data_IF_156248592281
#
_entry.id   IF_156248592281
#
_cell.length_a   1.000
_cell.length_b   1.000
_cell.length_c   1.000
_cell.angle_alpha   90.00
_cell.angle_beta   90.00
_cell.angle_gamma   90.00
#
_symmetry.space_group_name_H-M   'P 1'
#
loop_
_entity.id
_entity.type
_entity.pdbx_description
1 polymer ?
#
# COMPACT_ATOMS: atom_id res chain seq x y z
N UNK A 1 -5.05 2.20 5.57
CA UNK A 1 -4.47 0.79 6.07
C UNK A 1 -5.48 0.05 6.12
N UNK A 2 -6.60 0.26 7.85
CA UNK A 2 -7.30 -0.43 8.20
C UNK A 2 -8.57 -0.79 7.27
N UNK A 3 -9.30 0.25 6.53
CA UNK A 3 -9.95 -0.16 5.63
C UNK A 3 -9.48 -1.03 4.24
N UNK A 4 -8.69 -1.11 4.07
CA UNK A 4 -8.11 -1.93 3.13
C UNK A 4 -7.69 -3.30 3.37
N UNK A 5 -7.87 -3.46 5.00
CA UNK A 5 -7.35 -5.13 5.41
C UNK A 5 -8.71 -5.53 6.04
N UNK A 6 -9.93 -4.15 6.04
CA UNK A 6 -10.92 -5.22 6.38
C UNK A 6 -11.61 -6.03 5.01
N UNK A 7 -11.38 -4.81 4.14
CA UNK A 7 -12.18 -5.34 2.44
C UNK A 7 -11.19 -6.69 1.84
N UNK A 8 -10.04 -6.60 2.17
CA UNK A 8 -9.39 -8.01 1.65
C UNK A 8 -10.13 -9.18 2.20
N UNK A 9 -10.43 -9.13 3.90
CA UNK A 9 -10.42 -9.90 4.89
C UNK A 9 -12.07 -10.28 4.34
N UNK A 10 -12.89 -9.66 4.03
CA UNK A 10 -14.32 -9.56 3.53
C UNK A 10 -14.70 -10.42 2.58
N UNK A 11 -13.67 -10.15 1.68
CA UNK A 11 -13.78 -10.70 -0.06
C UNK A 11 -13.03 -12.03 0.28
N UNK A 12 -11.97 -12.21 0.88
CA UNK A 12 -11.49 -13.32 1.09
C UNK A 12 -12.33 -14.44 1.57
N UNK A 13 -12.75 -13.89 2.66
CA UNK A 13 -13.69 -15.35 3.78
C UNK A 13 -15.23 -14.90 2.93
N UNK A 14 -15.69 -14.63 2.15
CA UNK A 14 -16.94 -14.69 1.60
C UNK A 14 -16.61 -15.86 0.07
N UNK A 15 -15.12 -15.67 -0.56
CA UNK A 15 -14.55 -16.54 -1.49
C UNK A 15 -14.68 -18.39 -0.48
N UNK A 16 -14.13 -17.68 0.60
CA UNK A 16 -13.83 -19.30 0.95
C UNK A 16 -15.07 -20.05 1.77
N UNK A 17 -15.98 -19.57 2.35
CA UNK A 17 -17.49 -19.83 2.72
C UNK A 17 -17.88 -20.48 1.57
N UNK A 18 -18.26 -19.46 0.63
CA UNK A 18 -18.60 -20.19 -0.78
C UNK A 18 -17.99 -21.67 -1.01
N UNK A 19 -16.97 -22.01 -0.49
CA UNK A 19 -15.67 -23.38 -0.61
C UNK A 19 -16.25 -24.10 0.22
N UNK A 20 -16.89 -24.08 1.49
CA UNK A 20 -17.10 -24.74 2.75
C UNK A 20 -15.37 -24.83 3.32
N UNK A 21 -14.94 -23.62 3.13
CA UNK A 21 -13.23 -23.69 3.82
C UNK A 21 -13.67 -22.99 5.54
N UNK A 22 -13.13 -23.80 6.60
CA UNK A 22 -13.27 -23.26 7.94
C UNK A 22 -11.55 -22.75 8.03
N UNK A 23 -11.48 -21.63 8.74
CA UNK A 23 -10.21 -20.70 9.35
C UNK A 23 -10.74 -20.78 10.68
N UNK A 24 -9.36 -21.22 11.58
CA UNK A 24 -9.35 -21.10 12.75
C UNK A 24 -9.22 -19.43 13.49
N UNK A 25 -8.14 -18.52 12.94
CA UNK A 25 -7.98 -17.48 13.69
C UNK A 25 -8.05 -16.46 11.72
N UNK A 26 -7.96 -15.26 12.33
CA UNK A 26 -7.52 -14.35 11.19
C UNK A 26 -6.81 -12.95 11.82
N UNK A 27 -5.17 -13.33 11.32
CA UNK A 27 -4.00 -12.67 11.81
C UNK A 27 -3.95 -11.52 10.77
N UNK A 28 -4.01 -10.13 11.67
CA UNK A 28 -3.34 -8.91 11.10
C UNK A 28 -1.61 -8.33 11.79
N UNK A 29 -0.73 -8.26 10.54
CA UNK A 29 0.82 -8.02 10.90
C UNK A 29 0.26 -6.45 11.60
N UNK A 30 0.54 -6.26 13.02
CA UNK A 30 0.57 -4.36 13.37
C UNK A 30 0.84 -3.38 13.12
N UNK A 31 0.33 -3.19 12.12
CA UNK A 31 0.31 -1.05 11.56
C UNK A 31 0.17 -0.15 12.38
N UNK A 32 -0.86 -0.66 13.74
CA UNK A 32 -1.27 0.03 14.70
C UNK A 32 -1.67 -0.91 15.63
N UNK A 33 -2.60 -0.38 17.06
CA UNK A 33 -3.11 -0.71 17.93
C UNK A 33 -4.55 -1.71 17.21
N UNK A 34 -5.02 -2.61 18.37
CA UNK A 34 -6.15 -3.36 18.03
C UNK A 34 -7.54 -2.28 18.31
N UNK A 35 -7.85 -1.56 19.17
CA UNK A 35 -8.12 -0.49 19.12
C UNK A 35 -9.05 0.50 18.34
N UNK A 36 -7.14 1.04 17.73
CA UNK A 36 -7.22 2.04 16.64
C UNK A 36 -7.42 1.57 15.23
N UNK A 37 -7.36 0.25 15.29
CA UNK A 37 -7.87 -0.59 14.22
C UNK A 37 -9.10 -0.65 13.47
N UNK A 38 -10.30 -0.37 14.56
CA UNK A 38 -11.33 -0.38 14.51
C UNK A 38 -11.75 0.75 14.94
N UNK A 39 -11.10 1.45 15.82
CA UNK A 39 -11.45 3.26 15.45
C UNK A 39 -11.41 3.71 13.75
N UNK A 40 -10.60 3.43 13.48
CA UNK A 40 -10.57 3.74 11.98
C UNK A 40 -11.69 2.55 11.53
N UNK A 41 -12.61 2.08 11.57
CA UNK A 41 -13.70 1.34 10.85
C UNK A 41 -15.07 1.91 11.55
N UNK A 42 -15.20 2.97 11.89
CA UNK A 42 -16.41 3.03 12.39
C UNK A 42 -17.34 3.48 11.36
N UNK A 43 -16.57 4.21 10.03
CA UNK A 43 -17.72 4.66 9.09
C UNK A 43 -17.96 3.63 8.05
N UNK A 44 -17.44 2.39 8.22
CA UNK A 44 -17.95 1.58 7.38
C UNK A 44 -18.46 0.38 7.51
N UNK A 45 -19.20 0.10 6.77
CA UNK A 45 -20.71 -0.52 6.20
C UNK A 45 -20.84 -1.94 7.43
N UNK A 46 -19.34 -2.77 6.74
CA UNK A 46 -19.03 -4.11 7.13
C UNK A 46 -17.99 -4.00 7.78
N UNK A 47 -17.92 -4.88 8.86
CA UNK A 47 -16.61 -4.92 9.63
C UNK A 47 -16.16 -6.46 9.95
N UNK A 48 -15.16 -6.89 9.90
CA UNK A 48 -14.78 -8.17 10.37
C UNK A 48 -14.35 -8.33 11.98
N UNK A 49 -15.38 -8.66 13.00
CA UNK A 49 -14.65 -8.31 14.10
C UNK A 49 -13.86 -9.36 14.62
N UNK A 50 -13.81 -10.43 14.44
CA UNK A 50 -12.88 -11.56 14.83
C UNK A 50 -11.74 -11.68 14.23
N UNK A 51 -10.66 -10.29 14.53
CA UNK A 51 -9.47 -10.63 13.99
C UNK A 51 -8.48 -10.40 14.81
N UNK A 52 -7.13 -10.42 15.06
CA UNK A 52 -6.32 -10.31 15.90
C UNK A 52 -5.16 -9.40 15.29
N UNK A 53 -5.08 -8.51 15.99
CA UNK A 53 -3.72 -7.34 15.49
C UNK A 53 -2.29 -7.79 16.67
N UNK A 54 -1.43 -8.37 15.70
CA UNK A 54 0.19 -8.52 16.21
C UNK A 54 0.98 -8.23 15.16
N UNK A 55 1.74 -7.34 16.85
CA UNK A 55 3.17 -7.55 16.57
C UNK A 55 4.35 -8.60 15.37
N UNK A 56 4.71 -8.25 14.50
CA UNK A 56 5.29 -9.23 13.99
C UNK A 56 4.99 -10.72 13.49
N UNK A 57 4.28 -10.20 13.63
CA UNK A 57 2.84 -11.58 12.64
C UNK A 57 3.92 -12.59 12.12
N UNK A 58 4.76 -11.81 10.87
CA UNK A 58 5.10 -12.73 9.91
C UNK A 58 6.12 -13.58 10.68
N UNK A 59 6.53 -13.41 11.92
CA UNK A 59 7.89 -14.25 12.25
C UNK A 59 6.84 -15.14 12.88
N UNK A 60 5.33 -15.25 13.89
CA UNK A 60 4.77 -16.39 14.03
C UNK A 60 4.42 -17.07 13.11
N UNK A 61 3.57 -16.67 12.32
CA UNK A 61 2.70 -16.96 11.29
C UNK A 61 2.54 -17.44 10.21
N UNK A 62 3.00 -18.04 9.51
CA UNK A 62 3.20 -18.66 8.21
C UNK A 62 2.28 -18.24 6.93
N UNK A 63 1.26 -17.87 7.02
CA UNK A 63 0.19 -17.21 6.49
C UNK A 63 0.38 -15.74 6.35
N UNK A 64 0.76 -15.22 7.39
CA UNK A 64 0.92 -13.55 7.25
C UNK A 64 2.02 -13.42 6.41
N UNK A 65 3.60 -14.11 6.55
CA UNK A 65 4.22 -14.33 5.75
C UNK A 65 4.31 -14.15 4.11
N UNK A 66 3.44 -15.37 3.84
CA UNK A 66 2.80 -15.54 2.60
C UNK A 66 1.83 -14.52 2.12
N UNK A 67 1.35 -13.89 3.00
CA UNK A 67 0.89 -12.42 2.65
C UNK A 67 1.35 -11.71 1.85
N UNK A 68 2.41 -11.04 2.73
CA UNK A 68 3.71 -10.01 2.77
C UNK A 68 4.34 -10.44 1.23
N UNK A 69 4.94 -11.41 1.24
CA UNK A 69 5.44 -12.02 -0.29
C UNK A 69 4.42 -11.99 -1.42
N UNK A 70 3.55 -12.14 -1.10
CA UNK A 70 2.24 -11.53 -2.19
C UNK A 70 1.96 -10.38 -2.40
N UNK A 71 1.68 -9.51 -1.67
CA UNK A 71 1.69 -8.21 -1.98
C UNK A 71 2.87 -7.62 -1.98
N UNK A 72 4.10 -7.37 -2.18
CA UNK A 72 5.36 -7.48 -2.74
C UNK A 72 5.79 -7.41 -4.00
N UNK A 73 5.45 -8.85 -4.54
CA UNK A 73 5.16 -9.51 -5.84
C UNK A 73 4.15 -8.33 -6.64
N UNK A 74 2.85 -8.17 -6.35
CA UNK A 74 1.83 -7.68 -6.78
C UNK A 74 2.56 -5.84 -6.60
N UNK A 75 3.16 -5.86 -6.09
CA UNK A 75 3.42 -3.80 -5.80
C UNK A 75 4.72 -3.94 -6.80
N UNK A 76 5.44 -4.78 -6.99
CA UNK A 76 6.75 -4.73 -8.08
C UNK A 76 6.23 -4.83 -9.27
N UNK A 77 5.18 -5.53 -9.93
CA UNK A 77 4.26 -5.96 -10.78
C UNK A 77 3.45 -4.51 -11.55
N UNK A 78 2.62 -4.10 -10.38
CA UNK A 78 2.15 -3.16 -10.45
C UNK A 78 2.79 -2.00 -11.13
N UNK A 79 4.33 -1.48 -10.02
CA UNK A 79 4.74 -0.28 -10.65
C UNK A 79 5.82 -0.92 -11.80
N UNK A 80 5.80 -1.93 -12.49
CA UNK A 80 6.59 -1.98 -13.51
C UNK A 80 5.15 -1.48 -14.78
N UNK A 81 3.97 -1.94 -14.47
CA UNK A 81 2.68 -1.66 -15.43
C UNK A 81 2.62 -0.03 -15.58
N UNK A 82 2.44 0.73 -14.22
CA UNK A 82 2.45 1.77 -14.12
C UNK A 82 2.99 2.65 -14.97
N UNK A 83 4.87 2.34 -14.42
CA UNK A 83 6.14 2.90 -15.68
C UNK A 83 6.17 2.44 -16.85
N UNK A 84 5.69 1.56 -17.13
CA UNK A 84 5.42 0.89 -18.67
C UNK A 84 4.26 2.37 -19.28
N UNK A 85 3.30 2.60 -18.31
CA UNK A 85 1.81 3.64 -18.88
C UNK A 85 2.23 4.78 -18.23
N UNK A 86 3.52 5.61 -17.87
CA UNK A 86 3.45 6.11 -17.89
C UNK A 86 4.98 6.87 -18.45
N UNK A 87 5.43 5.85 -19.39
CA UNK A 87 6.70 6.02 -20.02
C UNK A 87 8.09 6.53 -19.21
N UNK A 88 8.06 6.42 -17.61
CA UNK A 88 9.31 6.60 -16.96
C UNK A 88 9.57 5.25 -16.19
N UNK A 89 10.50 5.17 -15.91
CA UNK A 89 11.15 4.29 -14.80
C UNK A 89 11.23 4.53 -13.43
N UNK A 90 10.07 4.42 -13.02
CA UNK A 90 9.29 4.87 -11.42
C UNK A 90 10.48 4.02 -10.82
N UNK A 91 11.00 4.34 -9.66
CA UNK A 91 11.91 4.12 -8.69
C UNK A 91 10.97 4.22 -7.16
N UNK A 92 11.10 2.51 -7.01
CA UNK A 92 10.82 2.23 -5.77
C UNK A 92 11.43 3.16 -4.00
N UNK A 93 10.33 3.08 -2.97
CA UNK A 93 11.50 4.44 -2.03
C UNK A 93 10.81 5.50 -2.22
N UNK A 94 11.74 6.18 -1.47
CA UNK A 94 12.07 7.61 -1.31
C UNK A 94 13.06 7.96 -1.50
N UNK A 95 13.94 7.59 -1.97
CA UNK A 95 15.83 8.35 -2.11
C UNK A 95 15.92 9.45 -2.32
N UNK A 96 17.09 10.04 -3.16
CA UNK A 96 17.44 11.01 -3.99
C UNK A 96 16.93 10.59 -4.99
N UNK A 97 17.38 9.41 -5.51
CA UNK A 97 16.97 9.75 -7.30
C UNK A 97 16.00 9.55 -7.72
N UNK A 98 14.78 9.18 -6.84
CA UNK A 98 12.85 10.02 -6.76
C UNK A 98 12.90 10.98 -6.88
N UNK A 99 13.97 12.28 -5.92
CA UNK A 99 13.42 12.74 -6.00
C UNK A 99 14.05 14.09 -7.43
N UNK A 100 15.13 13.51 -7.75
CA UNK A 100 15.56 13.79 -9.10
C UNK A 100 14.75 13.34 -10.29
N UNK A 101 14.28 12.33 -10.18
CA UNK A 101 12.96 11.66 -11.59
C UNK A 101 11.75 12.18 -11.14
N UNK A 102 10.76 13.15 -10.14
CA UNK A 102 10.12 14.08 -9.83
C UNK A 102 10.14 15.50 -10.49
N UNK A 103 11.76 15.77 -10.10
CA UNK A 103 11.29 16.98 -10.76
C UNK A 103 11.37 16.62 -12.09
N UNK A 104 12.11 15.92 -12.61
CA UNK A 104 12.48 15.83 -14.18
C UNK A 104 10.69 15.60 -14.85
N UNK A 105 10.05 14.58 -14.25
CA UNK A 105 8.30 14.58 -14.56
C UNK A 105 7.61 15.52 -14.34
N UNK A 106 8.03 16.56 -13.11
CA UNK A 106 7.32 17.83 -12.90
C UNK A 106 7.66 18.74 -14.38
N UNK A 107 8.44 18.71 -14.75
CA UNK A 107 9.58 19.91 -15.58
C UNK A 107 8.41 19.06 -17.16
N UNK A 108 8.69 18.04 -17.18
CA UNK A 108 8.45 17.63 -18.86
C UNK A 108 6.59 17.61 -18.72
N UNK A 109 5.84 17.32 -17.64
CA UNK A 109 4.73 16.69 -17.35
C UNK A 109 3.50 17.61 -16.60
N UNK A 110 3.51 17.91 -15.71
CA UNK A 110 3.35 18.98 -14.79
C UNK A 110 2.62 17.99 -13.42
N UNK A 111 2.31 19.40 -12.66
CA UNK A 111 1.91 18.68 -11.11
C UNK A 111 0.81 17.57 -11.13
N UNK A 112 -0.11 18.05 -12.40
CA UNK A 112 -1.15 17.37 -12.67
C UNK A 112 -0.96 15.75 -13.09
N UNK A 113 -0.22 15.67 -14.11
CA UNK A 113 0.38 14.07 -14.33
C UNK A 113 1.10 13.69 -13.24
N UNK A 114 1.91 14.22 -12.37
CA UNK A 114 2.46 13.58 -11.00
C UNK A 114 1.64 12.88 -10.25
N UNK A 115 0.43 13.85 -10.07
CA UNK A 115 -0.46 13.43 -8.78
C UNK A 115 -1.15 12.14 -9.23
N UNK A 116 -1.40 11.44 -10.76
CA UNK A 116 -2.20 10.64 -11.11
C UNK A 116 -0.62 9.17 -10.85
N UNK A 117 0.74 9.31 -10.48
CA UNK A 117 0.97 8.96 -10.52
C UNK A 117 2.29 8.25 -8.89
N UNK A 118 2.12 9.51 -8.09
CA UNK A 118 2.83 9.77 -6.90
C UNK A 118 1.92 10.02 -6.25
N UNK A 119 2.31 9.71 -4.94
CA UNK A 119 1.97 10.65 -3.28
C UNK A 119 2.59 12.28 -3.05
N UNK A 120 1.91 12.85 -3.93
CA UNK A 120 1.99 14.71 -3.35
C UNK A 120 2.43 14.72 -1.73
N UNK A 121 2.12 14.41 -0.56
CA UNK A 121 1.84 14.11 0.58
C UNK A 121 3.72 13.90 1.09
N UNK A 122 4.42 13.71 0.00
CA UNK A 122 5.76 13.55 0.51
C UNK A 122 6.66 14.35 0.14
N UNK A 123 7.85 14.47 1.31
CA UNK A 123 8.90 15.09 1.25
C UNK A 123 9.70 15.91 -0.11
N UNK A 124 9.58 14.08 -1.01
CA UNK A 124 10.33 13.84 -2.31
C UNK A 124 9.60 15.21 -3.40
N UNK A 125 8.35 15.45 -3.56
CA UNK A 125 7.82 16.46 -3.77
C UNK A 125 8.39 18.38 -3.75
N UNK A 126 8.30 18.69 -2.45
CA UNK A 126 8.85 19.91 -2.04
C UNK A 126 10.94 19.84 -2.52
N UNK A 127 11.62 18.70 -2.55
CA UNK A 127 12.82 18.74 -2.60
C UNK A 127 12.72 18.72 -4.84
N UNK A 128 11.99 17.92 -5.28
CA UNK A 128 11.43 18.34 -6.63
C UNK A 128 11.66 19.59 -6.87
N UNK A 129 10.41 20.07 -6.62
CA UNK A 129 10.84 21.58 -6.64
C UNK A 129 11.79 22.80 -6.61
N UNK A 130 12.65 22.28 -5.15
CA UNK A 130 14.11 22.54 -5.30
C UNK A 130 15.07 22.69 -6.35
N UNK A 131 15.41 21.37 -6.89
CA UNK A 131 15.88 20.93 -7.51
C UNK A 131 15.81 21.80 -9.22
N UNK A 132 14.79 21.99 -9.27
CA UNK A 132 13.98 22.58 -10.56
C UNK A 132 14.61 24.34 -10.20
N UNK A 133 14.25 24.73 -9.12
CA UNK A 133 14.87 26.22 -9.07
C UNK A 133 16.26 26.14 -8.81
N UNK A 134 17.06 25.39 -8.63
CA UNK A 134 18.42 25.03 -8.93
C UNK A 134 19.04 25.00 -10.64
N UNK A 135 18.30 24.63 -11.51
CA UNK A 135 18.69 24.43 -12.70
C UNK A 135 18.82 26.15 -13.37
#
# INVERSE_FOLDING_TARGET
KAIMHNNVIINLTNKLTDKNFQFDNIIIDAFTTKDKYFNYLQSEEKVFENVEVIPKAEEKYIAVAAASIIARYLYIRHLQKLSTACKYKLIPGAGHEVDILAAKILSEQGIEFLSKIAKLNFKNLEKAYKILEKQ
#
